data_IF_344777824442
#
_entry.id   IF_344777824442
#
_cell.length_a   1.000
_cell.length_b   1.000
_cell.length_c   1.000
_cell.angle_alpha   90.00
_cell.angle_beta   90.00
_cell.angle_gamma   90.00
#
_symmetry.space_group_name_H-M   'P 1'
#
loop_
_entity.id
_entity.type
_entity.pdbx_description
1 polymer ?
#
# COMPACT_ATOMS: atom_id res chain seq x y z
N UNK A 1 38.40 -96.75 44.44
CA UNK A 1 38.10 -96.04 43.76
C UNK A 1 36.65 -95.04 44.44
N UNK A 2 37.25 -94.29 45.73
CA UNK A 2 36.41 -93.33 46.14
C UNK A 2 35.80 -91.91 45.77
N UNK A 3 34.83 -91.88 45.16
CA UNK A 3 33.99 -90.80 44.88
C UNK A 3 34.02 -89.69 45.84
N UNK A 4 34.54 -88.41 46.05
CA UNK A 4 33.95 -87.55 47.34
C UNK A 4 33.27 -86.47 46.85
N UNK A 5 31.87 -86.18 47.63
CA UNK A 5 31.07 -85.42 47.13
C UNK A 5 31.19 -84.11 47.78
N UNK A 6 31.16 -83.30 47.43
CA UNK A 6 31.67 -81.96 47.71
C UNK A 6 30.63 -81.11 47.81
N UNK A 7 29.37 -80.95 49.12
CA UNK A 7 28.08 -79.71 48.93
C UNK A 7 28.77 -78.56 49.38
N UNK A 8 28.14 -77.69 48.06
CA UNK A 8 28.44 -76.45 48.20
C UNK A 8 26.91 -75.61 48.60
N UNK A 9 26.75 -74.88 49.43
CA UNK A 9 25.76 -74.26 50.39
C UNK A 9 26.31 -73.13 49.55
N UNK A 10 25.24 -72.38 48.68
CA UNK A 10 25.13 -71.26 47.53
C UNK A 10 24.20 -69.94 48.78
N UNK A 11 24.95 -69.33 48.94
CA UNK A 11 24.33 -68.15 49.71
C UNK A 11 23.81 -67.13 48.72
N UNK A 12 22.43 -67.13 48.40
CA UNK A 12 21.38 -65.96 47.50
C UNK A 12 21.70 -64.12 48.10
N UNK A 13 22.11 -63.68 47.59
CA UNK A 13 22.23 -61.86 47.71
C UNK A 13 21.30 -61.86 47.43
N UNK A 14 20.08 -61.74 47.44
CA UNK A 14 19.23 -60.82 46.61
C UNK A 14 19.68 -58.77 46.66
N UNK A 15 19.86 -58.98 45.73
CA UNK A 15 20.43 -57.11 45.24
C UNK A 15 19.21 -56.72 45.01
N UNK A 16 18.19 -55.97 45.43
CA UNK A 16 17.41 -54.70 45.28
C UNK A 16 18.00 -53.60 43.98
N UNK A 17 17.44 -53.79 43.15
CA UNK A 17 17.81 -52.85 41.93
C UNK A 17 16.45 -52.03 42.20
N UNK A 18 16.75 -50.68 43.10
CA UNK A 18 15.51 -49.62 42.81
C UNK A 18 15.70 -48.66 41.21
N UNK A 19 14.73 -48.96 40.67
CA UNK A 19 14.26 -48.55 39.20
C UNK A 19 13.67 -46.98 39.81
N UNK A 20 14.53 -46.09 39.79
CA UNK A 20 14.25 -44.88 40.36
C UNK A 20 14.08 -44.12 38.44
N UNK A 21 12.21 -44.61 38.38
CA UNK A 21 11.62 -44.24 36.77
C UNK A 21 11.43 -42.12 36.79
N UNK A 22 12.99 -41.89 36.65
CA UNK A 22 12.79 -40.13 36.64
C UNK A 22 12.17 -40.21 35.11
N UNK A 23 10.41 -40.01 35.57
CA UNK A 23 9.12 -39.35 34.70
C UNK A 23 9.63 -37.94 34.07
N UNK A 24 10.19 -38.08 33.11
CA UNK A 24 10.22 -36.64 32.25
C UNK A 24 8.47 -36.81 32.08
N UNK A 25 8.07 -36.09 32.37
CA UNK A 25 7.19 -35.16 32.19
C UNK A 25 6.87 -34.42 31.46
N UNK A 26 7.52 -34.49 29.81
CA UNK A 26 7.10 -33.65 28.78
C UNK A 26 6.06 -32.54 29.29
N UNK A 27 6.36 -31.47 29.89
CA UNK A 27 5.58 -30.35 29.76
C UNK A 27 4.91 -30.11 28.07
N UNK A 28 3.95 -30.65 27.92
CA UNK A 28 3.20 -30.04 26.72
C UNK A 28 3.28 -28.20 26.57
N UNK A 29 4.25 -27.80 25.58
CA UNK A 29 4.17 -26.27 25.38
C UNK A 29 2.23 -26.30 24.95
N UNK A 30 2.21 -24.74 25.65
CA UNK A 30 0.66 -24.58 25.52
C UNK A 30 0.71 -24.28 24.55
N UNK A 31 0.04 -24.79 23.34
CA UNK A 31 -0.79 -24.18 22.11
C UNK A 31 -0.20 -22.59 22.50
N UNK A 32 0.48 -21.89 20.99
CA UNK A 32 0.64 -20.35 21.33
C UNK A 32 -0.95 -19.98 21.20
N UNK A 33 -1.22 -18.96 21.72
CA UNK A 33 -2.34 -18.15 21.47
C UNK A 33 -2.71 -18.06 20.04
N UNK A 34 -3.57 -18.05 19.58
CA UNK A 34 -3.87 -18.06 17.94
C UNK A 34 -3.35 -16.11 17.86
N UNK A 35 -2.31 -16.13 16.61
CA UNK A 35 -1.77 -15.05 16.72
C UNK A 35 -2.87 -13.94 16.17
N UNK A 36 -2.87 -12.89 16.23
CA UNK A 36 -3.39 -12.08 15.96
C UNK A 36 -3.47 -11.55 14.83
N UNK A 37 -4.80 -11.32 13.74
CA UNK A 37 -4.35 -11.15 12.21
C UNK A 37 -5.00 -9.38 12.19
N UNK A 38 -4.32 -8.47 11.39
CA UNK A 38 -4.99 -7.58 10.66
C UNK A 38 -5.34 -7.40 9.27
N UNK A 39 -6.01 -6.89 8.71
CA UNK A 39 -6.79 -7.41 7.32
C UNK A 39 -6.64 -6.18 7.21
N UNK A 40 -5.71 -5.85 5.85
CA UNK A 40 -5.76 -4.35 5.42
C UNK A 40 -5.96 -4.48 3.92
N UNK A 41 -6.80 -3.73 3.25
CA UNK A 41 -6.98 -3.18 2.07
C UNK A 41 -6.19 -1.89 1.85
N UNK A 42 -4.91 -2.01 0.66
CA UNK A 42 -4.50 -0.72 0.32
C UNK A 42 -4.64 -0.47 -1.35
N UNK A 43 -4.48 0.79 -2.06
CA UNK A 43 -3.96 0.88 -3.12
C UNK A 43 -2.97 0.39 -3.95
N UNK A 44 -3.02 -0.47 -5.00
CA UNK A 44 -1.51 -1.04 -5.62
C UNK A 44 -0.06 0.14 -6.01
N UNK A 45 -1.25 0.76 -6.17
CA UNK A 45 0.31 2.47 -6.54
C UNK A 45 1.10 2.04 -4.69
N UNK A 46 0.20 2.40 -3.76
CA UNK A 46 0.67 2.57 -2.44
C UNK A 46 1.40 1.43 -2.11
N UNK A 47 1.22 0.28 -2.66
CA UNK A 47 1.37 -1.26 -2.26
C UNK A 47 3.28 -0.87 -2.81
N UNK A 48 2.83 -0.65 -4.43
CA UNK A 48 4.04 -0.71 -5.31
C UNK A 48 5.56 0.32 -5.28
N UNK A 49 5.13 1.29 -4.28
CA UNK A 49 6.06 1.97 -3.60
C UNK A 49 7.23 1.29 -2.59
N UNK A 50 7.04 0.21 -2.20
CA UNK A 50 7.53 -0.63 -1.20
C UNK A 50 7.29 0.15 0.10
N UNK A 51 6.72 1.06 0.43
CA UNK A 51 6.32 2.00 1.85
C UNK A 51 5.71 0.64 2.86
N UNK A 52 4.84 -0.31 2.44
CA UNK A 52 4.06 -1.27 2.98
C UNK A 52 5.24 -2.15 3.14
N UNK A 53 5.89 -2.86 2.74
CA UNK A 53 7.11 -3.68 2.79
C UNK A 53 8.14 -2.86 4.31
N UNK A 54 8.09 -1.74 4.33
CA UNK A 54 9.12 -0.87 4.87
C UNK A 54 8.71 -1.08 6.37
N UNK A 55 7.47 -0.52 6.31
CA UNK A 55 6.52 -0.57 7.90
C UNK A 55 5.89 -1.86 8.83
N UNK A 56 5.05 -3.01 7.48
CA UNK A 56 4.49 -3.68 8.02
C UNK A 56 5.35 -4.46 8.93
N UNK A 57 6.44 -5.08 8.94
CA UNK A 57 7.89 -5.78 10.18
C UNK A 57 7.53 -5.03 11.21
N UNK A 58 7.63 -3.29 11.24
CA UNK A 58 8.00 -2.69 12.72
C UNK A 58 6.60 -3.10 13.24
N UNK A 59 5.37 -2.43 12.28
CA UNK A 59 3.59 -2.87 13.37
C UNK A 59 3.87 -4.20 13.58
N UNK A 60 3.70 -4.99 12.92
CA UNK A 60 3.70 -6.81 13.12
C UNK A 60 4.70 -6.67 15.06
N UNK A 61 5.78 -6.26 14.75
CA UNK A 61 6.72 -6.51 16.11
C UNK A 61 6.42 -6.06 16.79
N UNK A 62 6.09 -4.42 16.93
CA UNK A 62 5.22 -3.79 17.96
C UNK A 62 4.03 -4.72 18.55
N UNK A 63 2.86 -5.07 17.53
CA UNK A 63 1.83 -5.33 18.39
C UNK A 63 1.59 -6.64 18.64
N UNK A 64 2.73 -7.61 18.08
CA UNK A 64 2.27 -8.90 18.50
C UNK A 64 0.81 -9.72 17.32
N UNK A 65 0.88 -8.76 16.27
CA UNK A 65 0.01 -9.31 15.24
C UNK A 65 0.95 -9.67 13.84
N UNK A 66 -0.29 -10.51 13.25
CA UNK A 66 0.09 -10.65 11.50
C UNK A 66 -0.59 -9.83 10.83
N UNK A 67 -0.26 -9.23 9.67
CA UNK A 67 -0.65 -8.22 9.08
C UNK A 67 -1.39 -8.92 7.25
N UNK A 68 -2.73 -9.19 7.34
CA UNK A 68 -2.82 -9.30 5.75
C UNK A 68 -3.33 -8.22 4.74
N UNK A 69 -1.97 -8.01 4.00
CA UNK A 69 -2.09 -7.22 3.24
C UNK A 69 -2.64 -7.38 1.62
N UNK A 70 -3.85 -7.15 1.33
CA UNK A 70 -4.30 -6.81 -0.01
C UNK A 70 -4.50 -5.90 -0.83
N UNK A 71 -3.93 -5.69 -2.17
CA UNK A 71 -4.19 -4.67 -2.74
C UNK A 71 -5.09 -4.71 -4.11
N UNK A 72 -5.07 -3.33 -4.58
CA UNK A 72 -6.35 -3.67 -5.37
C UNK A 72 -6.46 -2.06 -5.49
N UNK A 73 -7.47 -1.40 -6.88
CA UNK A 73 -7.87 -0.04 -7.05
C UNK A 73 -8.32 0.50 -6.25
N UNK A 74 -8.28 1.72 -6.01
CA UNK A 74 -8.91 2.29 -4.40
C UNK A 74 -11.06 1.91 -4.76
N UNK A 75 -11.93 1.65 -5.53
CA UNK A 75 -13.08 1.44 -5.79
C UNK A 75 -13.35 -0.54 -4.93
N UNK A 76 -12.12 -1.48 -5.50
CA UNK A 76 -12.06 -2.88 -5.41
C UNK A 76 -11.87 -2.69 -3.69
N UNK A 77 -11.06 -1.77 -2.93
CA UNK A 77 -10.40 -1.47 -1.69
C UNK A 77 -11.47 -1.16 -1.33
N UNK A 78 -12.24 -0.03 -1.06
CA UNK A 78 -13.79 0.36 -0.60
C UNK A 78 -14.54 -0.34 -0.70
N UNK A 79 -14.79 -1.52 -1.39
CA UNK A 79 -15.84 -3.01 -1.72
C UNK A 79 -15.23 -3.87 -0.78
N UNK A 80 -14.16 -4.39 -0.41
CA UNK A 80 -13.40 -5.11 0.88
C UNK A 80 -13.91 -4.56 1.91
N UNK A 81 -13.57 -3.08 2.03
CA UNK A 81 -13.99 -2.31 3.56
C UNK A 81 -16.06 -2.67 3.46
N UNK A 82 -16.44 -2.31 2.44
CA UNK A 82 -18.34 -2.48 2.81
C UNK A 82 -18.56 -4.09 2.90
N UNK A 83 -17.93 -4.37 2.44
CA UNK A 83 -17.65 -6.03 2.98
C UNK A 83 -17.71 -6.98 4.41
N UNK A 84 -16.61 -5.88 4.56
CA UNK A 84 -16.21 -6.59 5.79
C UNK A 84 -14.85 -7.77 5.99
N UNK A 85 -14.38 -7.74 4.85
CA UNK A 85 -13.28 -8.50 4.42
C UNK A 85 -12.04 -7.96 4.80
N UNK A 86 -11.96 -6.89 5.40
CA UNK A 86 -10.92 -6.28 5.78
C UNK A 86 -10.96 -5.10 7.00
N UNK A 87 -10.24 -5.21 8.13
CA UNK A 87 -10.09 -4.22 9.41
C UNK A 87 -10.26 -2.76 8.93
N UNK A 88 -9.12 -2.24 7.91
CA UNK A 88 -8.73 -1.67 7.93
C UNK A 88 -8.30 -1.22 6.34
N UNK A 89 -8.54 0.14 5.63
CA UNK A 89 -8.47 0.17 4.00
C UNK A 89 -7.30 1.76 4.59
N UNK A 90 -6.58 1.66 3.28
CA UNK A 90 -5.28 2.53 3.12
C UNK A 90 -5.37 3.21 1.62
N UNK A 91 -5.97 4.97 1.29
CA UNK A 91 -6.28 4.69 0.46
C UNK A 91 -5.67 6.19 -0.12
N UNK A 92 -6.11 6.75 -1.56
CA UNK A 92 -5.59 7.90 -1.75
C UNK A 92 -6.76 8.88 -2.80
N UNK A 93 -8.51 8.51 -2.27
CA UNK A 93 -9.01 9.18 -3.35
C UNK A 93 -10.21 10.11 -2.12
N UNK A 94 -9.89 11.07 -1.86
CA UNK A 94 -10.92 11.81 -0.73
C UNK A 94 -11.95 11.67 -1.15
N UNK A 95 -12.84 11.71 -2.12
CA UNK A 95 -14.44 12.30 -2.62
C UNK A 95 -14.85 10.37 -2.43
N UNK A 96 -14.08 9.70 -2.67
CA UNK A 96 -15.08 8.41 -2.13
C UNK A 96 -14.61 7.88 -0.95
N UNK A 97 -13.21 8.12 0.15
CA UNK A 97 -12.61 8.37 1.18
C UNK A 97 -14.25 8.94 2.15
N UNK A 98 -14.13 10.31 1.82
CA UNK A 98 -15.40 11.20 2.73
C UNK A 98 -16.94 10.60 2.65
N UNK A 99 -17.30 10.00 1.23
CA UNK A 99 -18.72 9.13 0.94
C UNK A 99 -18.62 7.48 1.61
N UNK A 100 -17.62 7.09 1.61
CA UNK A 100 -17.44 5.55 2.47
C UNK A 100 -17.59 6.12 3.77
N UNK A 101 -17.06 6.68 4.43
CA UNK A 101 -17.59 7.59 6.10
C UNK A 101 -18.77 8.05 6.19
N UNK A 102 -19.29 8.66 5.03
CA UNK A 102 -20.51 9.28 5.20
C UNK A 102 -21.51 7.78 4.98
N UNK A 103 -21.51 7.06 4.02
CA UNK A 103 -22.32 6.21 4.30
C UNK A 103 -22.01 5.06 5.15
N UNK A 104 -21.14 5.16 6.39
CA UNK A 104 -21.09 4.75 7.91
C UNK A 104 -20.16 3.49 7.80
N UNK A 105 -19.56 3.13 6.44
CA UNK A 105 -18.61 1.61 6.74
C UNK A 105 -17.35 2.17 7.34
N UNK A 106 -17.27 3.70 7.11
CA UNK A 106 -15.62 4.23 7.47
C UNK A 106 -15.96 4.61 8.93
N UNK A 107 -15.24 4.36 10.00
CA UNK A 107 -15.50 5.23 11.34
C UNK A 107 -14.54 7.21 10.92
N UNK A 108 -13.49 7.17 10.58
CA UNK A 108 -12.75 8.06 10.12
C UNK A 108 -11.69 8.39 9.38
N UNK A 109 -11.66 9.17 8.00
CA UNK A 109 -11.12 9.60 7.52
C UNK A 109 -9.59 10.25 8.12
N UNK A 110 -8.62 9.52 8.43
CA UNK A 110 -7.04 9.55 9.31
C UNK A 110 -6.17 9.78 8.05
N UNK A 111 -5.39 11.35 7.51
CA UNK A 111 -4.48 11.54 6.27
C UNK A 111 -3.33 11.10 7.12
N UNK A 112 -2.27 10.45 6.64
CA UNK A 112 -0.93 10.36 7.50
C UNK A 112 -0.32 10.32 6.53
N UNK A 113 0.17 10.41 5.19
CA UNK A 113 0.99 11.29 4.12
C UNK A 113 0.37 11.74 2.74
N UNK A 114 1.22 12.57 2.19
CA UNK A 114 0.94 13.05 0.79
C UNK A 114 1.94 13.11 -0.17
N UNK A 115 1.76 12.72 -1.10
CA UNK A 115 3.00 13.10 -2.06
C UNK A 115 2.12 13.78 -3.25
N UNK A 116 2.54 13.37 -4.43
CA UNK A 116 2.02 14.70 -6.04
C UNK A 116 2.33 13.67 -7.20
N UNK A 117 1.16 13.98 -7.83
CA UNK A 117 0.99 13.84 -9.09
C UNK A 117 2.00 14.05 -9.81
N UNK A 118 2.71 13.56 -11.51
CA UNK A 118 3.07 14.29 -12.01
C UNK A 118 2.72 13.84 -13.21
N UNK A 119 3.14 14.68 -14.41
CA UNK A 119 2.65 14.68 -15.94
C UNK A 119 3.98 14.61 -16.34
N UNK A 120 4.13 13.26 -16.63
CA UNK A 120 5.16 12.76 -17.30
C UNK A 120 5.22 12.87 -18.83
N UNK A 121 6.17 13.18 -19.46
CA UNK A 121 6.76 12.95 -20.70
C UNK A 121 7.93 13.15 -21.85
N UNK A 122 8.18 12.50 -22.94
CA UNK A 122 9.49 13.03 -23.23
C UNK A 122 10.17 14.14 -23.56
N UNK A 123 11.54 14.01 -23.04
CA UNK A 123 12.12 15.35 -23.41
C UNK A 123 11.96 16.32 -23.91
N UNK A 124 12.14 15.97 -25.55
CA UNK A 124 11.59 17.23 -26.65
C UNK A 124 10.06 17.61 -26.15
N UNK A 125 9.18 17.49 -25.53
CA UNK A 125 8.22 18.41 -25.24
C UNK A 125 7.30 18.80 -26.68
N UNK A 126 7.09 17.94 -27.61
CA UNK A 126 6.07 18.34 -28.41
C UNK A 126 5.11 19.22 -28.60
N UNK A 127 4.72 19.14 -27.46
CA UNK A 127 3.59 19.94 -26.82
C UNK A 127 3.91 21.25 -25.77
N UNK A 128 5.21 21.71 -25.74
CA UNK A 128 5.49 22.77 -24.69
C UNK A 128 4.90 22.73 -23.43
N UNK A 129 4.68 21.55 -22.67
CA UNK A 129 3.95 21.87 -21.30
C UNK A 129 4.55 21.56 -20.46
N UNK A 130 6.11 21.93 -20.35
CA UNK A 130 7.06 22.05 -19.63
C UNK A 130 6.58 23.03 -18.33
N UNK A 131 6.86 22.42 -16.77
CA UNK A 131 6.05 24.23 -16.04
C UNK A 131 4.76 24.48 -16.35
N UNK A 132 4.12 24.91 -17.06
CA UNK A 132 2.62 24.94 -16.90
C UNK A 132 1.90 24.33 -15.52
N UNK A 133 0.58 24.76 -15.39
CA UNK A 133 -0.16 24.21 -14.85
C UNK A 133 -0.83 23.30 -14.93
N UNK A 134 -1.12 21.94 -14.06
CA UNK A 134 -1.77 20.59 -14.66
C UNK A 134 -2.91 21.19 -15.55
N UNK A 135 -4.06 21.82 -15.16
CA UNK A 135 -4.92 22.54 -16.24
C UNK A 135 -4.49 22.83 -17.33
N UNK A 136 -3.65 23.72 -17.62
CA UNK A 136 -3.49 24.67 -19.01
C UNK A 136 -2.57 23.36 -19.73
N UNK A 137 -1.63 22.87 -19.12
CA UNK A 137 -0.96 21.85 -20.41
C UNK A 137 -1.89 20.79 -20.96
N UNK A 138 -2.89 20.40 -19.73
CA UNK A 138 -4.33 19.24 -20.70
C UNK A 138 -5.26 20.07 -21.55
N UNK A 139 -5.41 21.45 -21.04
CA UNK A 139 -5.97 22.42 -22.31
C UNK A 139 -5.05 22.61 -23.25
N UNK A 140 -3.31 22.63 -23.51
CA UNK A 140 -2.77 22.88 -24.17
C UNK A 140 -3.09 21.58 -25.32
N UNK A 141 -2.67 19.95 -24.80
CA UNK A 141 -2.60 18.96 -25.43
C UNK A 141 -4.31 18.82 -26.21
N UNK A 142 -5.05 19.71 -25.77
CA UNK A 142 -6.51 19.04 -26.45
C UNK A 142 -6.58 20.33 -27.54
N UNK A 143 -6.05 21.17 -27.42
CA UNK A 143 -6.40 22.65 -28.14
C UNK A 143 -5.15 22.58 -29.40
N UNK A 144 -4.15 22.00 -29.19
CA UNK A 144 -3.25 21.66 -30.35
C UNK A 144 -3.09 20.43 -31.38
N UNK A 145 -3.33 19.13 -30.35
CA UNK A 145 -2.87 18.02 -30.82
C UNK A 145 -1.38 17.60 -30.97
N UNK A 146 -0.78 18.19 -30.11
CA UNK A 146 0.59 17.94 -30.25
C UNK A 146 1.19 16.87 -29.17
N UNK A 147 1.27 16.03 -29.73
CA UNK A 147 2.13 14.91 -28.84
C UNK A 147 0.85 14.18 -28.12
N UNK A 148 1.16 12.75 -27.96
CA UNK A 148 0.75 11.84 -27.43
C UNK A 148 0.11 11.50 -26.06
N UNK A 149 -0.92 11.38 -25.57
CA UNK A 149 -1.37 11.13 -24.27
C UNK A 149 -2.09 9.74 -23.87
N UNK A 150 -1.10 8.63 -23.22
CA UNK A 150 -1.39 7.89 -22.16
C UNK A 150 -1.69 7.68 -21.14
N UNK A 151 -3.49 7.35 -21.00
CA UNK A 151 -4.20 7.54 -19.58
C UNK A 151 -4.26 6.04 -19.25
N UNK A 152 -4.26 5.54 -18.26
CA UNK A 152 -4.68 4.55 -17.82
C UNK A 152 -5.89 3.61 -18.22
N UNK A 153 -6.77 4.55 -18.00
CA UNK A 153 -8.32 4.15 -18.61
C UNK A 153 -8.91 2.96 -17.57
N UNK A 154 -8.49 2.48 -16.64
CA UNK A 154 -9.30 1.44 -15.79
C UNK A 154 -9.40 1.73 -14.92
N UNK A 155 -9.97 3.02 -14.14
CA UNK A 155 -11.20 3.53 -13.37
C UNK A 155 -9.99 3.14 -12.09
N UNK A 156 -9.00 3.28 -11.75
CA UNK A 156 -8.28 3.51 -10.40
C UNK A 156 -8.34 4.81 -10.09
N UNK A 157 -7.66 5.07 -8.94
CA UNK A 157 -6.75 6.58 -8.53
C UNK A 157 -6.79 7.51 -9.27
N UNK A 158 -5.89 7.02 -10.15
CA UNK A 158 -5.08 8.17 -10.97
C UNK A 158 -5.24 8.08 -12.14
N UNK A 159 -6.50 7.24 -12.91
CA UNK A 159 -7.55 7.92 -13.64
C UNK A 159 -8.42 8.48 -13.10
N UNK A 160 -9.07 8.58 -12.21
CA UNK A 160 -9.92 9.45 -11.90
C UNK A 160 -9.42 10.68 -11.78
N UNK A 161 -8.07 10.79 -11.25
CA UNK A 161 -7.15 12.20 -11.33
C UNK A 161 -7.39 12.90 -12.09
N UNK A 162 -7.12 11.96 -13.29
CA UNK A 162 -6.72 12.47 -14.44
C UNK A 162 -7.71 13.06 -15.32
N UNK A 163 -9.25 12.31 -14.93
CA UNK A 163 -10.31 12.86 -15.53
C UNK A 163 -10.91 14.17 -14.65
N UNK A 164 -10.48 13.92 -13.28
CA UNK A 164 -10.41 15.72 -12.68
C UNK A 164 -10.05 16.74 -13.17
N UNK A 165 -8.72 16.41 -13.79
CA UNK A 165 -7.38 17.57 -13.92
C UNK A 165 -8.45 17.80 -16.09
N UNK A 166 -8.88 16.89 -16.05
CA UNK A 166 -9.52 17.22 -17.80
C UNK A 166 -10.82 18.01 -17.35
N UNK A 167 -11.51 17.60 -16.37
CA UNK A 167 -12.63 18.38 -15.90
C UNK A 167 -12.05 20.04 -15.39
N UNK A 168 -11.13 19.74 -14.59
CA UNK A 168 -11.24 21.55 -14.46
C UNK A 168 -10.19 22.00 -15.42
N UNK A 169 -9.67 21.48 -16.77
CA UNK A 169 -9.09 22.02 -17.89
C UNK A 169 -10.29 22.41 -19.03
N UNK A 170 -11.53 22.05 -18.30
CA UNK A 170 -13.03 22.36 -19.43
C UNK A 170 -13.31 21.18 -20.63
N UNK A 171 -12.95 20.26 -20.14
CA UNK A 171 -13.58 19.39 -21.05
C UNK A 171 -14.28 18.09 -20.74
N UNK A 172 -15.12 17.41 -21.17
CA UNK A 172 -15.61 16.60 -20.50
C UNK A 172 -15.15 15.15 -21.20
N UNK A 173 -14.64 14.08 -19.92
CA UNK A 173 -14.18 13.05 -20.36
C UNK A 173 -13.88 11.99 -21.55
N UNK A 174 -15.50 12.33 -22.12
CA UNK A 174 -15.74 11.30 -23.20
C UNK A 174 -15.70 12.68 -24.51
N UNK A 175 -15.17 13.38 -24.38
CA UNK A 175 -14.81 14.76 -25.75
C UNK A 175 -13.21 14.42 -25.48
N UNK A 176 -12.58 13.68 -24.67
CA UNK A 176 -10.81 13.52 -24.69
C UNK A 176 -10.99 12.35 -25.26
N UNK A 177 -11.47 11.05 -25.19
CA UNK A 177 -11.58 10.26 -25.77
C UNK A 177 -11.33 9.88 -26.88
N UNK A 178 -12.06 10.76 -27.48
CA UNK A 178 -12.60 10.87 -29.34
C UNK A 178 -11.10 11.53 -29.69
N UNK A 179 -10.23 11.87 -29.32
CA UNK A 179 -8.75 12.39 -29.69
C UNK A 179 -8.31 11.05 -30.13
N UNK A 180 -7.53 11.22 -31.59
CA UNK A 180 -6.87 10.24 -31.88
C UNK A 180 -5.46 10.31 -31.27
N UNK A 181 -4.78 11.34 -30.73
CA UNK A 181 -3.36 11.40 -29.52
C UNK A 181 -3.72 11.14 -28.61
N UNK A 182 -5.04 10.80 -28.02
CA UNK A 182 -5.21 10.02 -26.45
C UNK A 182 -5.95 8.60 -25.91
N UNK A 183 -5.28 8.05 -25.81
CA UNK A 183 -5.02 6.04 -26.26
C UNK A 183 -5.29 5.80 -24.84
N UNK A 184 -5.76 5.08 -23.68
CA UNK A 184 -6.62 4.10 -22.95
C UNK A 184 -5.35 3.12 -23.17
N UNK A 185 -4.38 3.00 -22.12
CA UNK A 185 -3.57 1.66 -21.79
C UNK A 185 -4.93 0.43 -21.12
N UNK A 186 -5.72 0.61 -20.16
CA UNK A 186 -6.27 -0.44 -19.79
C UNK A 186 -5.16 -1.36 -18.70
N UNK A 187 -4.45 -0.63 -18.12
CA UNK A 187 -3.32 -1.48 -17.52
C UNK A 187 -2.77 -0.45 -16.02
N UNK A 188 -2.34 -1.13 -15.26
CA UNK A 188 -1.31 -0.92 -14.18
C UNK A 188 -0.39 0.60 -14.40
N UNK A 189 0.34 1.11 -13.26
CA UNK A 189 0.73 2.42 -13.69
C UNK A 189 2.43 1.89 -14.67
N UNK A 190 2.71 1.11 -13.63
CA UNK A 190 3.94 0.38 -15.01
C UNK A 190 3.88 -0.02 -15.73
N UNK A 191 3.53 -0.68 -16.64
CA UNK A 191 2.95 -0.70 -18.15
C UNK A 191 2.45 0.23 -18.63
N UNK A 192 1.24 1.19 -18.24
CA UNK A 192 1.22 2.72 -18.76
C UNK A 192 2.34 3.50 -18.94
N UNK A 193 3.15 3.49 -18.33
CA UNK A 193 4.42 4.67 -17.91
C UNK A 193 5.36 4.10 -19.01
N UNK A 194 5.46 2.45 -18.97
CA UNK A 194 6.67 2.13 -20.39
C UNK A 194 6.04 2.40 -21.76
N UNK A 195 4.68 2.04 -22.00
CA UNK A 195 3.81 2.47 -22.94
C UNK A 195 3.89 3.91 -23.35
N UNK A 196 4.04 4.64 -22.81
CA UNK A 196 4.36 6.23 -22.94
C UNK A 196 5.73 6.67 -23.05
N UNK A 197 6.91 5.70 -22.60
CA UNK A 197 8.08 5.92 -22.91
C UNK A 197 7.90 5.73 -24.32
N UNK A 198 8.06 4.20 -24.56
CA UNK A 198 7.63 3.64 -26.09
C UNK A 198 7.31 4.90 -27.15
N UNK A 199 6.32 5.06 -26.66
CA UNK A 199 5.29 5.90 -27.90
C UNK A 199 6.23 7.69 -27.20
N UNK A 200 6.39 8.05 -26.85
CA UNK A 200 7.18 9.03 -26.67
C UNK A 200 6.18 10.34 -26.01
N UNK A 201 4.92 9.64 -25.31
CA UNK A 201 3.78 10.10 -25.35
C UNK A 201 3.95 11.07 -23.38
N UNK A 202 2.74 12.52 -23.10
CA UNK A 202 2.57 12.16 -22.12
C UNK A 202 1.79 11.45 -21.20
N UNK A 203 1.85 11.15 -19.94
CA UNK A 203 0.71 10.41 -18.79
C UNK A 203 0.94 11.11 -17.36
N UNK A 204 0.11 10.71 -16.74
CA UNK A 204 -0.17 10.92 -15.17
C UNK A 204 0.44 9.78 -14.74
N UNK A 205 1.60 10.28 -13.87
CA UNK A 205 1.20 9.13 -12.82
C UNK A 205 1.44 9.50 -11.49
N UNK A 206 1.43 8.25 -10.22
CA UNK A 206 1.93 9.22 -9.02
C UNK A 206 3.60 9.08 -8.73
N UNK A 207 4.10 10.03 -7.83
CA UNK A 207 5.63 9.95 -7.93
C UNK A 207 6.50 8.81 -7.52
N UNK A 208 5.73 8.20 -6.70
CA UNK A 208 6.37 6.66 -6.19
C UNK A 208 6.68 5.88 -7.20
N UNK A 209 5.56 5.53 -7.90
CA UNK A 209 5.88 4.42 -9.16
C UNK A 209 6.92 4.95 -10.13
N UNK A 210 6.78 6.76 -10.39
CA UNK A 210 7.28 6.96 -11.50
C UNK A 210 8.64 7.02 -11.47
N UNK A 211 9.36 7.11 -10.21
CA UNK A 211 10.74 7.03 -9.61
C UNK A 211 11.06 5.67 -9.22
N UNK A 212 10.32 4.42 -8.97
CA UNK A 212 10.91 3.19 -8.92
C UNK A 212 11.61 2.78 -10.10
N UNK A 213 10.89 3.06 -11.20
CA UNK A 213 10.92 3.38 -12.25
C UNK A 213 12.44 3.92 -13.31
N UNK A 214 12.52 4.84 -12.38
CA UNK A 214 13.52 5.91 -12.72
C UNK A 214 14.65 5.31 -13.57
N UNK A 215 15.11 5.89 -14.72
CA UNK A 215 16.17 5.09 -15.79
C UNK A 215 16.02 3.91 -16.31
N UNK A 216 14.81 3.51 -16.34
CA UNK A 216 14.40 2.81 -17.25
C UNK A 216 13.55 3.25 -18.15
N UNK A 217 13.07 4.19 -17.96
CA UNK A 217 12.26 4.86 -18.92
C UNK A 217 12.89 6.07 -19.54
N UNK A 218 12.70 6.57 -20.92
CA UNK A 218 13.09 7.97 -21.53
C UNK A 218 11.78 8.64 -21.52
N UNK A 219 11.18 9.28 -19.99
CA UNK A 219 10.26 10.23 -19.40
C UNK A 219 11.21 11.30 -18.74
N UNK A 220 10.47 12.54 -18.38
CA UNK A 220 10.73 13.34 -17.83
C UNK A 220 9.72 13.63 -16.78
N UNK A 221 9.42 14.64 -15.91
CA UNK A 221 8.83 15.28 -15.38
C UNK A 221 8.11 16.82 -15.80
N UNK A 222 7.30 16.55 -16.36
CA UNK A 222 6.97 17.58 -17.36
C UNK A 222 6.25 19.07 -16.93
N UNK A 223 5.83 18.46 -15.89
CA UNK A 223 4.46 19.12 -14.63
C UNK A 223 4.73 18.47 -13.26
N UNK A 224 5.04 19.01 -11.97
CA UNK A 224 5.39 18.34 -10.94
C UNK A 224 4.82 18.81 -9.28
N UNK A 225 3.77 19.84 -10.32
CA UNK A 225 3.37 21.36 -8.96
C UNK A 225 2.10 21.25 -9.79
N UNK A 226 1.34 21.79 -8.61
CA UNK A 226 -0.53 21.99 -8.94
C UNK A 226 -1.01 21.79 -7.55
N UNK A 227 -2.28 22.31 -7.19
CA UNK A 227 -2.76 21.81 -5.72
C UNK A 227 -4.01 20.57 -6.42
N UNK A 228 -4.36 20.53 -7.46
CA UNK A 228 -4.73 19.71 -7.93
C UNK A 228 -3.91 18.09 -8.14
N UNK A 229 -3.06 18.21 -8.62
CA UNK A 229 -1.68 17.23 -8.43
C UNK A 229 -1.65 16.81 -6.72
N UNK A 230 -2.08 17.18 -5.86
CA UNK A 230 -1.88 16.94 -4.37
C UNK A 230 -2.54 15.60 -4.15
N UNK A 231 -1.97 14.60 -3.50
CA UNK A 231 -1.98 12.88 -3.37
C UNK A 231 -2.22 12.67 -2.11
N UNK A 232 -3.18 12.47 -1.09
CA UNK A 232 -3.30 12.25 0.16
C UNK A 232 -4.09 10.76 0.45
N UNK A 233 -2.72 10.35 1.28
CA UNK A 233 -3.00 9.21 2.09
C UNK A 233 -3.25 8.97 3.02
N UNK A 234 -4.69 8.14 3.13
CA UNK A 234 -5.22 7.98 4.49
C UNK A 234 -5.80 6.70 4.75
N UNK A 235 -5.74 6.48 5.89
CA UNK A 235 -5.89 5.04 6.78
C UNK A 235 -7.86 5.99 7.37
N UNK A 236 -8.13 4.36 7.03
CA UNK A 236 -9.53 4.41 7.35
C UNK A 236 -10.07 2.70 8.49
N UNK A 237 -10.36 3.06 9.66
CA UNK A 237 -11.18 2.14 10.34
C UNK A 237 -12.69 1.47 9.75
N UNK A 238 -12.63 -0.03 9.60
CA UNK A 238 -13.35 -0.30 9.06
C UNK A 238 -15.00 -0.10 10.38
N UNK A 239 -16.31 -0.09 10.45
CA UNK A 239 -17.19 0.40 11.82
C UNK A 239 -18.11 -1.07 11.98
N UNK A 240 -17.20 -1.43 13.09
CA UNK A 240 -18.00 -2.25 13.60
C UNK A 240 -19.21 -2.39 13.56
N UNK A 241 -20.33 -0.96 13.83
CA UNK A 241 -21.46 -1.30 13.50
C UNK A 241 -22.11 -1.88 12.43
N UNK A 242 -21.11 -1.29 11.40
CA UNK A 242 -21.69 -2.20 10.54
C UNK A 242 -21.20 -3.87 10.02
N UNK A 243 -19.92 -3.61 10.31
CA UNK A 243 -19.35 -4.84 10.09
C UNK A 243 -18.79 -5.84 11.81
N UNK A 244 -19.41 -6.36 12.76
CA UNK A 244 -19.09 -6.53 13.85
C UNK A 244 -17.54 -7.39 13.77
N UNK A 245 -17.34 -7.94 13.10
CA UNK A 245 -16.10 -8.71 12.71
C UNK A 245 -14.67 -7.90 12.60
N UNK A 246 -15.14 -6.76 12.65
CA UNK A 246 -13.71 -5.75 12.25
C UNK A 246 -13.06 -5.94 13.32
N UNK A 247 -11.79 -5.96 13.54
CA UNK A 247 -10.93 -5.69 14.78
C UNK A 247 -10.30 -4.30 15.04
N UNK A 248 -11.06 -3.80 15.27
CA UNK A 248 -11.41 -2.40 15.70
C UNK A 248 -10.32 -1.79 16.74
N UNK A 249 -10.04 -2.34 17.77
CA UNK A 249 -8.33 -2.04 18.21
C UNK A 249 -7.24 -2.30 17.58
N UNK A 250 -6.97 -3.40 16.57
CA UNK A 250 -5.76 -3.69 15.94
C UNK A 250 -5.74 -2.31 14.28
N UNK A 251 -7.14 -2.11 13.97
CA UNK A 251 -7.23 -0.53 13.15
C UNK A 251 -6.83 0.74 13.39
N UNK A 252 -7.23 0.83 15.01
CA UNK A 252 -6.88 1.94 15.63
C UNK A 252 -5.10 1.55 16.02
N UNK A 253 -4.89 0.53 16.11
CA UNK A 253 -2.98 0.58 16.68
C UNK A 253 -2.46 0.91 15.09
N UNK A 254 -2.86 0.52 14.11
CA UNK A 254 -2.06 1.07 12.81
C UNK A 254 -2.39 2.13 12.56
N UNK A 255 -3.63 2.72 12.64
CA UNK A 255 -3.67 4.27 12.57
C UNK A 255 -2.83 5.24 13.64
N UNK A 256 -2.69 4.77 14.92
CA UNK A 256 -2.09 5.53 15.49
C UNK A 256 -0.53 5.54 15.51
N UNK A 257 -0.36 3.87 15.25
CA UNK A 257 1.50 3.93 14.62
C UNK A 257 1.60 5.09 13.28
N UNK A 258 0.75 4.71 12.38
CA UNK A 258 0.98 5.82 11.19
C UNK A 258 1.25 6.97 11.31
N UNK A 259 0.11 7.37 12.20
CA UNK A 259 0.21 8.66 12.74
C UNK A 259 1.45 9.28 14.01
N UNK A 260 2.03 8.41 14.61
CA UNK A 260 2.66 8.30 15.67
C UNK A 260 4.52 9.45 14.97
N UNK A 261 4.69 9.93 15.81
CA UNK A 261 6.01 11.72 15.51
C UNK A 261 6.92 10.20 14.77
N UNK A 262 7.46 9.33 15.36
CA UNK A 262 8.46 8.17 14.84
C UNK A 262 8.08 7.58 13.42
N UNK A 263 7.26 7.15 13.40
CA UNK A 263 6.74 6.81 12.23
C UNK A 263 6.44 8.06 11.53
N UNK A 264 6.08 9.05 11.34
CA UNK A 264 6.24 9.89 10.63
C UNK A 264 7.79 10.64 10.03
N UNK A 265 8.11 10.58 11.05
CA UNK A 265 10.01 10.77 10.48
C UNK A 265 10.39 9.28 9.44
N UNK A 266 9.89 7.70 10.01
CA UNK A 266 10.45 7.13 8.98
C UNK A 266 9.49 7.36 7.65
N UNK A 267 8.35 8.32 7.70
CA UNK A 267 8.09 7.99 6.12
C UNK A 267 8.30 9.39 5.54
N UNK A 268 8.46 10.40 6.39
CA UNK A 268 9.36 11.64 5.49
C UNK A 268 10.39 10.99 5.23
N UNK A 269 11.41 10.19 5.68
CA UNK A 269 12.96 10.00 4.84
C UNK A 269 12.55 8.47 4.15
N UNK A 270 11.45 8.00 3.76
CA UNK A 270 10.89 7.38 2.80
C UNK A 270 11.65 7.50 1.67
N UNK A 271 13.08 6.53 0.81
CA UNK A 271 13.40 7.27 -0.38
C UNK A 271 14.06 7.77 -0.47
N UNK A 272 14.63 8.43 0.69
CA UNK A 272 15.55 9.43 0.52
C UNK A 272 17.17 8.90 -0.14
N UNK A 273 17.39 7.94 0.34
CA UNK A 273 18.43 6.88 0.19
C UNK A 273 18.69 6.45 -1.00
N UNK A 274 17.34 5.79 -1.70
CA UNK A 274 17.29 5.07 -2.90
C UNK A 274 17.32 5.85 -3.92
N UNK A 275 16.20 6.90 -3.81
CA UNK A 275 15.77 8.02 -5.16
C UNK A 275 16.78 9.81 -5.17
N UNK A 276 17.20 9.55 -3.50
CA UNK A 276 18.11 11.01 -3.40
C UNK A 276 17.05 12.20 -3.21
N UNK A 277 15.89 11.79 -2.80
CA UNK A 277 14.14 13.01 -2.70
C UNK A 277 13.52 11.91 -1.61
N UNK A 278 12.45 13.09 -1.21
CA UNK A 278 11.52 11.95 -0.36
C UNK A 278 10.15 11.83 -1.18
N UNK A 279 9.85 10.25 -0.95
CA UNK A 279 8.77 10.19 -1.29
C UNK A 279 7.25 10.54 -0.88
N UNK A 280 7.40 10.77 0.09
CA UNK A 280 5.99 10.99 0.99
C UNK A 280 6.41 11.88 1.97
N UNK A 281 5.74 13.06 2.02
CA UNK A 281 5.60 14.34 2.89
C UNK A 281 4.47 13.70 3.91
N UNK A 282 4.77 13.94 5.33
CA UNK A 282 4.01 13.00 6.53
C UNK A 282 3.32 14.31 6.58
N UNK A 283 1.94 14.11 7.23
CA UNK A 283 1.06 14.77 7.59
C UNK A 283 -0.27 14.34 9.04
N UNK A 284 0.59 13.32 9.76
CA UNK A 284 0.01 13.00 10.92
C UNK A 284 -1.50 13.65 11.74
N UNK A 285 -2.14 12.58 10.13
CA UNK A 285 -3.78 12.96 10.87
C UNK A 285 -4.19 14.00 9.81
N UNK A 286 -3.45 15.62 9.91
CA UNK A 286 -3.89 16.44 9.22
C UNK A 286 -3.89 16.62 7.82
N UNK A 287 -5.36 17.08 7.12
CA UNK A 287 -5.97 17.49 5.97
C UNK A 287 -3.90 18.37 5.64
N UNK A 288 -2.95 18.24 4.29
CA UNK A 288 -2.59 18.86 3.89
C UNK A 288 -2.89 20.38 3.57
N UNK A 289 -2.58 21.78 3.30
CA UNK A 289 -2.84 22.79 2.91
C UNK A 289 -4.41 23.60 3.60
N UNK A 290 -5.00 22.66 4.82
CA UNK A 290 -6.07 23.38 5.56
C UNK A 290 -6.06 24.13 6.55
#
# INVERSE_FOLDING_TARGET
MRKVTYCFLGILVLLGLLATTIGCTAQGAEPLPPQQRLRVATTTSLYDTGLWGYLEPMFEKEYGVEMDIIYAGTGIALEYGRRGDVDVITVHSKTHEEQFVAEGYGVERVPFAYNYFLIVGSENDPASIKGMSPEDALKKLMETGSGKFISRGDDSGTHGKEKSIWKQAGYDYEVVTQAEWYIEAGRGMGPTLFMASEEQAYTLSDMGTFLAYKGKLDLEPMIDKGDILLNVYSAIAINPEKNPKTNIEMANNLIAFLTSPQVQELIGNYGVKEYGLQLFTPCAGAEPGS
#
